data_IF_979999311454
#
_entry.id   IF_979999311454
#
_cell.length_a   1.000
_cell.length_b   1.000
_cell.length_c   1.000
_cell.angle_alpha   90.00
_cell.angle_beta   90.00
_cell.angle_gamma   90.00
#
_symmetry.space_group_name_H-M   'P 1'
#
loop_
_entity.id
_entity.type
_entity.pdbx_description
1 polymer ?
#
# COMPACT_ATOMS: atom_id res chain seq x y z
N UNK A 1 13.53 -7.30 -11.91
CA UNK A 1 12.63 -6.30 -12.96
C UNK A 1 11.05 -6.51 -12.63
N UNK A 2 10.24 -5.69 -12.26
CA UNK A 2 8.83 -5.63 -12.11
C UNK A 2 8.65 -6.34 -13.75
N UNK A 3 7.43 -6.81 -13.35
CA UNK A 3 6.53 -7.14 -15.07
C UNK A 3 5.64 -5.78 -15.01
N UNK A 4 5.46 -5.16 -16.26
CA UNK A 4 4.71 -4.22 -16.53
C UNK A 4 3.49 -4.60 -17.19
N UNK A 5 2.20 -5.00 -16.86
CA UNK A 5 0.76 -5.44 -17.15
C UNK A 5 0.43 -4.16 -18.37
N UNK A 6 -0.20 -4.73 -19.71
CA UNK A 6 -1.19 -3.96 -19.97
C UNK A 6 -2.60 -3.55 -19.84
N UNK A 7 -3.06 -2.11 -19.78
CA UNK A 7 -4.13 -2.01 -19.49
C UNK A 7 -5.00 -2.41 -19.49
N UNK A 8 -5.36 -3.77 -20.31
CA UNK A 8 -6.45 -4.46 -20.88
C UNK A 8 -6.36 -5.83 -19.63
N UNK A 9 -5.18 -5.84 -18.85
CA UNK A 9 -5.19 -6.85 -17.61
C UNK A 9 -5.67 -6.30 -16.72
N UNK A 10 -6.22 -4.79 -16.32
CA UNK A 10 -6.59 -4.03 -15.14
C UNK A 10 -8.17 -3.84 -15.32
N UNK A 11 -8.74 -4.02 -14.08
CA UNK A 11 -10.17 -3.69 -14.11
C UNK A 11 -10.46 -2.84 -13.03
N UNK A 12 -10.64 -1.57 -13.54
CA UNK A 12 -11.53 -0.54 -12.46
C UNK A 12 -12.12 -1.20 -11.54
N UNK A 13 -12.28 -0.23 -10.39
CA UNK A 13 -12.84 -0.89 -9.33
C UNK A 13 -13.57 0.05 -8.66
N UNK A 14 -14.89 0.05 -8.10
CA UNK A 14 -15.11 1.59 -6.71
C UNK A 14 -15.11 0.93 -4.92
N UNK A 15 -14.78 1.45 -4.70
CA UNK A 15 -14.70 1.32 -3.13
C UNK A 15 -15.42 0.37 -2.62
N UNK A 16 -17.23 -0.11 -3.34
CA UNK A 16 -17.96 -1.00 -2.82
C UNK A 16 -17.38 -2.27 -2.99
N UNK A 17 -16.96 -2.04 -4.53
CA UNK A 17 -16.37 -3.42 -4.94
C UNK A 17 -15.28 -4.26 -4.67
N UNK A 18 -14.11 -3.18 -4.12
CA UNK A 18 -12.83 -3.45 -3.05
C UNK A 18 -13.06 -3.96 -1.57
N UNK A 19 -14.52 -3.75 -1.30
CA UNK A 19 -15.10 -4.00 -0.03
C UNK A 19 -15.47 -5.32 -0.24
N UNK A 20 -16.07 -5.94 -0.99
CA UNK A 20 -16.67 -7.13 -1.11
C UNK A 20 -16.14 -8.20 -1.54
N UNK A 21 -14.81 -7.63 -2.43
CA UNK A 21 -13.61 -8.22 -2.65
C UNK A 21 -12.72 -8.81 -1.16
N UNK A 22 -12.76 -7.69 -0.81
CA UNK A 22 -12.00 -7.85 0.77
C UNK A 22 -12.98 -9.42 1.24
N UNK A 23 -13.86 -9.26 1.25
CA UNK A 23 -15.09 -9.97 2.53
C UNK A 23 -14.53 -11.59 1.55
N UNK A 24 -14.93 -11.71 0.42
CA UNK A 24 -14.45 -12.95 -0.06
C UNK A 24 -13.28 -13.47 -0.02
N UNK A 25 -11.83 -12.95 0.06
CA UNK A 25 -10.97 -13.31 -0.02
C UNK A 25 -10.44 -13.34 1.52
N UNK A 26 -10.84 -12.69 2.70
CA UNK A 26 -10.81 -12.67 4.31
C UNK A 26 -10.52 -13.98 4.64
N UNK A 27 -11.19 -15.12 4.67
CA UNK A 27 -10.52 -16.05 4.92
C UNK A 27 -9.30 -17.26 4.35
N UNK A 28 -9.23 -17.15 3.11
CA UNK A 28 -8.14 -17.67 2.23
C UNK A 28 -6.62 -16.26 2.64
N UNK A 29 -6.98 -15.20 3.06
CA UNK A 29 -5.81 -14.28 3.43
C UNK A 29 -5.40 -14.71 4.71
N UNK A 30 -6.12 -14.32 5.90
CA UNK A 30 -6.13 -15.00 7.28
C UNK A 30 -5.33 -16.21 7.45
N UNK A 31 -6.07 -17.46 6.69
CA UNK A 31 -5.16 -18.77 6.71
C UNK A 31 -3.57 -18.58 5.77
N UNK A 32 -3.19 -18.51 5.14
CA UNK A 32 -2.31 -17.89 4.01
C UNK A 32 -1.52 -17.55 5.24
N UNK A 33 -1.82 -16.04 5.95
CA UNK A 33 -1.50 -15.44 7.01
C UNK A 33 -0.80 -16.20 8.24
N UNK A 34 -1.71 -16.83 8.96
CA UNK A 34 -1.86 -17.76 10.04
C UNK A 34 -0.34 -18.98 9.84
N UNK A 35 -0.16 -19.35 8.27
CA UNK A 35 0.26 -20.28 7.96
C UNK A 35 2.21 -19.98 8.43
N UNK A 36 2.35 -18.15 7.87
CA UNK A 36 3.30 -17.47 8.49
C UNK A 36 3.43 -17.36 9.86
N UNK A 37 2.61 -17.43 10.60
CA UNK A 37 2.48 -17.00 11.97
C UNK A 37 2.44 -15.71 12.31
N UNK A 38 1.34 -15.06 11.12
CA UNK A 38 1.03 -13.80 11.25
C UNK A 38 -0.60 -13.33 11.36
N UNK A 39 -0.79 -12.45 11.00
CA UNK A 39 -1.91 -11.67 10.89
C UNK A 39 -1.98 -11.24 9.38
N UNK A 40 -3.48 -10.84 8.70
CA UNK A 40 -3.53 -10.59 7.40
C UNK A 40 -2.98 -9.14 7.90
N UNK A 41 -2.22 -8.38 6.11
CA UNK A 41 -2.06 -6.70 6.67
C UNK A 41 -2.22 -6.09 5.50
N UNK A 42 -1.91 -5.20 5.17
CA UNK A 42 -2.26 -4.38 3.63
C UNK A 42 -0.98 -3.40 3.68
N UNK A 43 -0.58 -3.45 2.85
CA UNK A 43 1.08 -3.29 2.65
C UNK A 43 1.01 -1.80 1.17
N UNK A 44 1.29 -0.67 1.60
CA UNK A 44 1.08 0.76 1.08
C UNK A 44 2.43 1.16 0.22
N UNK A 45 2.37 1.34 -1.00
CA UNK A 45 3.62 1.31 -2.06
C UNK A 45 3.56 2.88 -3.10
N UNK A 46 4.44 2.73 -3.33
CA UNK A 46 4.64 3.42 -4.53
C UNK A 46 5.04 2.44 -5.42
N UNK A 47 4.96 2.75 -6.95
CA UNK A 47 5.37 1.60 -7.76
C UNK A 47 7.19 2.01 -8.27
N UNK A 48 7.45 3.22 -8.75
CA UNK A 48 8.45 3.85 -9.14
C UNK A 48 8.75 3.52 -10.41
N UNK A 49 7.60 3.72 -11.33
CA UNK A 49 7.28 3.77 -12.63
C UNK A 49 6.57 4.94 -12.93
N UNK A 50 5.86 4.78 -14.18
CA UNK A 50 5.15 5.79 -14.82
C UNK A 50 3.91 6.09 -14.24
N UNK A 51 2.96 7.25 -14.19
CA UNK A 51 1.55 7.40 -14.41
C UNK A 51 1.04 6.64 -15.25
N UNK A 52 0.01 5.69 -14.78
CA UNK A 52 -0.85 4.76 -16.03
C UNK A 52 -0.26 3.89 -16.14
N UNK A 53 0.92 3.55 -15.79
CA UNK A 53 2.32 1.95 -15.92
C UNK A 53 1.80 1.04 -14.73
N UNK A 54 1.08 0.27 -14.75
CA UNK A 54 0.59 -1.29 -14.53
C UNK A 54 1.90 -2.09 -13.81
N UNK A 55 1.93 -3.08 -13.21
CA UNK A 55 2.74 -3.88 -12.47
C UNK A 55 2.36 -4.60 -11.92
N UNK A 56 2.81 -6.45 -12.17
CA UNK A 56 2.26 -7.53 -11.92
C UNK A 56 2.61 -7.79 -9.95
N UNK A 57 3.33 -7.01 -9.58
CA UNK A 57 3.61 -7.21 -7.77
C UNK A 57 2.44 -6.41 -7.29
N UNK A 58 1.26 -5.99 -7.38
CA UNK A 58 0.64 -5.56 -6.53
C UNK A 58 -0.82 -5.85 -6.84
N UNK A 59 -1.69 -5.91 -6.11
CA UNK A 59 -3.08 -6.50 -5.67
C UNK A 59 -4.16 -5.56 -6.45
N UNK A 60 -3.61 -3.91 -5.85
CA UNK A 60 -4.77 -3.09 -5.79
C UNK A 60 -3.42 -1.69 -6.32
N UNK A 61 -3.93 -1.00 -7.53
CA UNK A 61 -3.03 0.01 -8.44
C UNK A 61 -4.04 1.13 -8.35
N UNK A 62 -3.22 2.71 -8.28
CA UNK A 62 -4.23 3.59 -8.04
C UNK A 62 -3.42 4.63 -8.93
N UNK A 63 -4.21 5.36 -10.31
CA UNK A 63 -3.42 5.89 -10.89
C UNK A 63 -3.66 7.71 -10.77
N UNK A 64 -2.84 8.46 -11.54
CA UNK A 64 -2.50 9.91 -11.07
C UNK A 64 -4.09 10.40 -10.94
N UNK A 65 -5.63 10.27 -11.53
CA UNK A 65 -6.75 10.30 -11.07
C UNK A 65 -7.17 9.93 -9.79
N UNK A 66 -6.36 9.39 -8.93
CA UNK A 66 -7.11 8.69 -8.30
C UNK A 66 -8.14 7.26 -8.45
N UNK A 67 -8.15 6.55 -9.46
CA UNK A 67 -9.03 5.82 -10.05
C UNK A 67 -8.45 4.38 -9.58
N UNK A 68 -8.91 3.64 -8.70
CA UNK A 68 -8.67 2.11 -8.31
C UNK A 68 -8.67 1.39 -9.38
N UNK A 69 -7.51 0.47 -9.76
CA UNK A 69 -7.40 -0.91 -10.22
C UNK A 69 -7.29 -2.42 -9.73
N UNK A 70 -7.53 -3.26 -10.03
CA UNK A 70 -6.86 -4.70 -9.58
C UNK A 70 -6.84 -5.15 -10.81
N UNK A 71 -6.09 -6.24 -11.00
CA UNK A 71 -5.55 -7.13 -11.58
C UNK A 71 -6.21 -8.20 -11.75
N UNK A 72 -7.09 -8.30 -13.36
CA UNK A 72 -7.87 -9.50 -13.80
C UNK A 72 -9.51 -9.00 -12.74
N UNK A 73 -9.85 -10.69 -12.22
CA UNK A 73 -10.98 -10.54 -11.30
C UNK A 73 -10.78 -10.35 -10.03
N UNK A 74 -9.28 -9.52 -9.80
CA UNK A 74 -9.19 -9.22 -8.20
C UNK A 74 -8.83 -10.07 -7.08
N UNK A 75 -8.27 -11.43 -7.47
CA UNK A 75 -7.69 -12.39 -6.71
C UNK A 75 -6.59 -11.82 -5.52
N UNK A 76 -7.47 -11.09 -4.74
CA UNK A 76 -6.15 -10.73 -3.41
C UNK A 76 -5.13 -12.04 -2.77
N UNK A 77 -5.46 -12.94 -2.68
CA UNK A 77 -5.06 -14.39 -2.04
C UNK A 77 -3.99 -14.90 -3.22
N UNK A 78 -3.45 -13.89 -4.63
CA UNK A 78 -2.65 -13.96 -5.35
C UNK A 78 -1.44 -13.75 -4.68
N UNK A 79 -0.10 -14.21 -4.75
CA UNK A 79 0.92 -14.40 -4.42
C UNK A 79 1.65 -12.99 -4.94
N UNK A 80 1.90 -11.36 -4.72
CA UNK A 80 2.66 -10.52 -5.48
C UNK A 80 4.30 -10.21 -4.57
N UNK A 81 4.83 -10.06 -5.57
CA UNK A 81 6.69 -9.78 -4.68
C UNK A 81 6.61 -8.21 -4.28
N UNK A 82 5.49 -7.98 -3.41
CA UNK A 82 5.43 -6.17 -3.14
C UNK A 82 6.34 -5.85 -2.21
N UNK A 83 6.31 -6.78 -1.02
CA UNK A 83 7.31 -6.42 -0.23
C UNK A 83 8.15 -7.93 1.10
N UNK A 84 9.21 -7.25 1.09
CA UNK A 84 9.89 -8.42 1.16
C UNK A 84 10.21 -9.58 1.89
N UNK A 85 9.57 -10.94 2.23
CA UNK A 85 9.31 -11.78 3.20
C UNK A 85 7.87 -11.57 3.71
N UNK A 86 6.67 -10.73 3.02
CA UNK A 86 5.45 -9.91 3.94
C UNK A 86 4.47 -10.49 3.00
N UNK A 87 4.47 -11.19 1.86
CA UNK A 87 3.58 -11.11 0.40
C UNK A 87 2.47 -12.11 0.97
N UNK A 88 3.29 -13.44 1.43
CA UNK A 88 1.66 -14.38 2.27
C UNK A 88 0.98 -13.81 2.66
N UNK A 89 -0.22 -13.51 2.77
CA UNK A 89 -1.34 -13.38 3.10
C UNK A 89 -1.52 -11.93 3.87
N UNK A 90 -0.96 -10.95 2.83
CA UNK A 90 -1.58 -9.76 2.76
C UNK A 90 -1.57 -9.35 1.86
N UNK A 91 -2.35 -8.22 1.64
CA UNK A 91 -2.61 -7.29 0.14
C UNK A 91 -1.87 -5.99 0.36
N UNK A 92 -1.09 -5.89 -1.30
CA UNK A 92 -0.16 -4.60 -1.28
C UNK A 92 -1.06 -3.50 -2.36
N UNK A 93 -1.11 -2.64 -2.14
CA UNK A 93 -1.98 -1.13 -2.38
C UNK A 93 -0.72 -0.41 -3.33
N UNK A 94 -0.71 0.21 -4.71
CA UNK A 94 0.72 0.73 -5.35
C UNK A 94 -0.05 1.85 -5.64
N UNK A 95 1.02 2.99 -5.64
CA UNK A 95 0.36 4.08 -6.15
C UNK A 95 1.19 4.54 -7.41
N UNK A 96 0.82 4.24 -8.55
CA UNK A 96 1.32 4.40 -10.23
C UNK A 96 2.11 6.03 -10.04
N UNK A 97 3.13 5.68 -10.10
CA UNK A 97 4.56 7.16 -10.28
C UNK A 97 5.17 6.96 -9.46
N UNK A 98 6.18 8.07 -9.23
CA UNK A 98 7.12 8.43 -8.86
C UNK A 98 8.71 7.30 -9.62
N UNK A 99 8.83 7.75 -10.36
CA UNK A 99 9.47 6.91 -10.90
C UNK A 99 10.85 8.09 -11.19
N UNK A 100 12.09 7.37 -10.80
CA UNK A 100 13.12 8.18 -10.36
C UNK A 100 13.46 8.25 -9.09
N UNK A 101 12.52 8.18 -8.14
CA UNK A 101 12.41 8.56 -6.76
C UNK A 101 13.27 7.57 -6.05
N UNK A 102 14.32 8.74 -4.98
CA UNK A 102 15.10 8.04 -3.66
C UNK A 102 13.84 7.60 -2.33
N UNK A 103 15.39 7.44 -1.36
CA UNK A 103 14.59 7.55 -0.02
C UNK A 103 14.31 9.06 0.35
N UNK A 104 14.75 9.61 -0.20
CA UNK A 104 14.35 11.17 0.20
C UNK A 104 13.86 12.30 -1.03
N UNK A 105 13.53 11.88 -2.12
CA UNK A 105 13.10 12.56 -3.19
C UNK A 105 11.71 11.69 -4.16
N UNK A 106 10.45 12.00 -4.35
CA UNK A 106 9.65 11.75 -4.86
C UNK A 106 9.43 11.32 -6.30
N UNK A 107 10.83 11.68 -6.93
CA UNK A 107 10.99 11.74 -8.28
C UNK A 107 10.35 12.73 -9.20
N UNK A 108 10.27 12.22 -10.53
CA UNK A 108 9.21 13.21 -11.75
C UNK A 108 7.85 13.27 -11.49
N UNK A 109 7.44 12.41 -11.19
CA UNK A 109 5.86 11.89 -10.88
C UNK A 109 5.59 11.99 -9.66
N UNK A 110 5.20 12.99 -8.96
CA UNK A 110 5.53 12.22 -7.05
C UNK A 110 3.50 12.01 -6.74
N UNK A 111 3.27 11.41 -5.83
CA UNK A 111 1.86 11.40 -5.69
C UNK A 111 0.82 12.34 -6.25
N UNK A 112 -0.09 12.34 -6.97
CA UNK A 112 -1.08 13.57 -6.48
C UNK A 112 -2.08 13.23 -5.21
N UNK A 113 -2.70 14.76 -5.23
CA UNK A 113 -3.70 14.56 -4.10
C UNK A 113 -4.82 13.27 -4.32
N UNK A 114 -5.40 13.22 -5.68
CA UNK A 114 -6.13 12.40 -5.93
C UNK A 114 -5.94 10.88 -5.56
N UNK A 115 -4.11 10.35 -5.59
CA UNK A 115 -3.77 8.98 -5.44
C UNK A 115 -3.71 8.91 -4.06
N UNK A 116 -3.79 9.85 -3.38
CA UNK A 116 -3.27 9.99 -1.42
C UNK A 116 -4.73 9.85 -1.22
N UNK A 117 -6.16 10.58 -1.81
CA UNK A 117 -7.22 10.34 -1.39
C UNK A 117 -7.82 8.73 -1.75
N UNK A 118 -7.27 8.10 -3.46
CA UNK A 118 -7.87 7.08 -3.51
C UNK A 118 -7.70 5.91 -2.44
N UNK A 119 -5.47 5.68 -2.14
CA UNK A 119 -4.96 5.17 -1.35
C UNK A 119 -5.82 4.97 -0.23
N UNK A 120 -6.55 5.66 0.37
CA UNK A 120 -6.78 6.12 2.31
C UNK A 120 -8.73 5.45 1.55
N UNK A 121 -8.88 5.46 0.61
CA UNK A 121 -10.43 4.82 0.30
C UNK A 121 -10.17 3.70 0.19
N UNK A 122 -9.33 3.42 -0.55
CA UNK A 122 -8.99 1.41 -1.03
C UNK A 122 -8.43 1.13 -0.06
N UNK A 123 -7.69 1.74 1.19
CA UNK A 123 -7.36 1.21 2.45
C UNK A 123 -8.51 0.78 3.45
N UNK A 124 -9.38 1.76 3.36
CA UNK A 124 -10.69 1.42 4.20
C UNK A 124 -11.44 0.85 3.67
N UNK A 125 -11.76 0.17 2.59
CA UNK A 125 -12.97 0.09 1.83
C UNK A 125 -12.47 -1.87 2.05
N UNK A 126 -10.70 -2.11 2.18
CA UNK A 126 -10.34 -2.99 2.11
C UNK A 126 -10.04 -3.79 3.94
N UNK A 127 -9.57 -2.74 4.68
CA UNK A 127 -9.55 -3.21 5.62
C UNK A 127 -11.42 -3.29 6.42
N UNK A 128 -12.08 -2.91 6.01
CA UNK A 128 -13.72 -3.42 6.15
C UNK A 128 -13.86 -4.53 5.71
N UNK A 129 -13.66 -5.05 4.49
CA UNK A 129 -14.08 -6.21 3.48
C UNK A 129 -13.20 -7.15 4.52
N UNK A 130 -11.85 -7.40 4.99
CA UNK A 130 -10.65 -7.93 5.81
C UNK A 130 -11.07 -8.33 6.92
N UNK A 131 -12.27 -7.00 7.90
CA UNK A 131 -11.88 -7.09 9.39
C UNK A 131 -11.16 -6.80 9.67
N UNK A 132 -10.57 -5.81 9.34
CA UNK A 132 -8.96 -4.91 9.96
C UNK A 132 -9.30 -3.69 10.34
N UNK A 133 -8.40 -3.53 11.51
CA UNK A 133 -8.55 -2.14 12.12
C UNK A 133 -7.06 -1.77 11.45
N UNK A 134 -7.17 -0.24 11.49
CA UNK A 134 -6.83 0.51 10.43
C UNK A 134 -5.95 1.94 11.44
N UNK A 135 -4.75 0.58 11.92
CA UNK A 135 -3.33 1.40 12.74
C UNK A 135 -1.97 0.44 12.27
N UNK A 136 -1.07 1.00 13.07
CA UNK A 136 0.34 0.67 12.48
C UNK A 136 1.04 -0.70 12.37
N UNK A 137 -0.87 -1.96 12.95
CA UNK A 137 -0.02 -3.34 12.86
C UNK A 137 -0.71 -3.87 11.74
N UNK A 138 -1.48 -2.99 11.49
CA UNK A 138 -2.28 -3.42 9.82
C UNK A 138 -2.47 -3.06 8.90
N UNK A 139 -2.14 -1.60 9.08
CA UNK A 139 -2.11 -1.32 7.50
C UNK A 139 -0.65 0.05 7.47
N UNK A 140 0.08 -0.47 6.95
CA UNK A 140 1.75 0.02 6.76
C UNK A 140 1.89 0.74 5.33
N UNK A 141 3.07 1.06 5.48
CA UNK A 141 3.68 1.88 4.65
C UNK A 141 4.43 0.74 4.31
N UNK A 142 5.24 0.64 3.00
CA UNK A 142 6.62 -0.06 2.74
C UNK A 142 8.02 0.62 3.52
N UNK A 143 8.21 1.65 4.07
CA UNK A 143 9.30 2.55 4.96
C UNK A 143 8.91 1.75 6.18
N UNK A 144 7.68 1.76 6.41
CA UNK A 144 7.20 1.19 8.12
C UNK A 144 7.54 -0.15 8.22
N UNK A 145 7.42 -1.19 7.24
CA UNK A 145 7.59 -2.33 6.99
C UNK A 145 9.10 -3.02 7.07
N UNK A 146 10.00 -1.90 5.95
CA UNK A 146 11.34 -1.66 5.97
C UNK A 146 11.86 -1.82 7.57
N UNK A 147 11.95 -0.85 8.28
CA UNK A 147 11.80 -0.66 9.77
C UNK A 147 11.54 -2.21 10.60
N UNK A 148 10.49 -2.91 10.33
CA UNK A 148 9.64 -3.92 10.97
C UNK A 148 8.93 -3.76 11.95
N UNK A 149 8.38 -1.98 11.81
CA UNK A 149 7.24 -1.74 12.70
C UNK A 149 6.24 -2.49 12.58
N UNK A 150 5.45 -3.35 11.70
CA UNK A 150 4.84 -4.48 11.78
C UNK A 150 4.76 -5.16 12.11
N UNK A 151 5.65 -5.55 13.38
CA UNK A 151 6.37 -6.76 14.40
C UNK A 151 6.77 -8.05 13.80
N UNK A 152 6.96 -8.00 12.17
CA UNK A 152 7.58 -9.16 11.67
C UNK A 152 9.25 -9.06 11.14
N UNK A 153 9.94 -9.32 11.99
CA UNK A 153 11.44 -9.09 12.17
C UNK A 153 11.58 -10.50 11.20
N UNK A 154 11.57 -10.06 9.90
CA UNK A 154 12.40 -10.63 8.64
C UNK A 154 13.71 -10.21 8.68
N UNK A 155 14.16 -9.55 8.74
CA UNK A 155 15.73 -8.74 9.24
C UNK A 155 15.93 -7.92 9.99
N UNK A 156 17.30 -7.23 9.86
CA UNK A 156 17.20 -6.32 11.25
C UNK A 156 16.60 -5.28 10.33
N UNK A 157 16.74 -3.75 11.40
CA UNK A 157 15.62 -2.79 11.19
C UNK A 157 16.69 -2.26 9.86
N UNK A 158 15.96 -1.33 9.19
CA UNK A 158 17.07 -0.84 8.35
C UNK A 158 17.02 0.42 8.78
N UNK A 159 18.30 1.15 8.37
CA UNK A 159 18.21 3.71 8.23
C UNK A 159 17.52 3.59 6.99
N UNK A 160 16.93 4.65 7.07
CA UNK A 160 16.73 5.08 6.09
C UNK A 160 17.44 5.80 4.89
N UNK A 161 18.49 5.01 4.84
CA UNK A 161 20.12 4.75 3.76
C UNK A 161 20.54 3.75 3.55
N UNK A 162 19.91 3.03 4.12
CA UNK A 162 20.81 1.60 3.98
C UNK A 162 20.56 0.53 3.49
N UNK A 163 18.53 0.45 3.21
CA UNK A 163 18.05 -1.03 3.29
C UNK A 163 18.12 -0.94 2.28
N UNK A 164 17.81 -2.48 1.98
CA UNK A 164 17.49 -2.90 0.20
C UNK A 164 16.06 -2.86 0.12
N UNK A 165 15.16 -2.61 0.92
CA UNK A 165 13.77 -2.16 0.71
C UNK A 165 13.87 -0.60 0.84
N UNK A 166 12.75 -0.02 -0.22
CA UNK A 166 12.51 1.47 -0.90
C UNK A 166 11.47 1.44 0.78
N UNK A 167 11.59 2.78 1.20
CA UNK A 167 10.97 3.81 2.11
C UNK A 167 10.01 4.37 1.59
N UNK A 168 8.95 3.78 0.71
CA UNK A 168 7.90 3.94 0.06
C UNK A 168 6.74 4.73 0.60
N UNK A 169 6.49 6.18 0.53
CA UNK A 169 5.42 6.23 1.44
C UNK A 169 5.92 7.06 2.70
N UNK A 170 7.16 6.85 3.07
CA UNK A 170 7.59 7.64 4.21
C UNK A 170 7.18 9.10 4.51
N UNK A 171 7.10 10.13 3.40
CA UNK A 171 6.38 11.21 2.86
C UNK A 171 5.32 11.30 2.20
N UNK A 172 4.69 12.23 2.02
CA UNK A 172 3.50 12.46 0.47
C UNK A 172 3.95 13.92 -0.13
N UNK A 173 4.70 14.39 -0.13
CA UNK A 173 4.96 15.46 -0.66
C UNK A 173 4.27 16.44 -0.75
N UNK A 174 2.54 16.23 0.60
CA UNK A 174 1.57 17.32 0.64
C UNK A 174 2.02 18.18 1.82
N UNK A 175 1.03 19.36 2.12
CA UNK A 175 1.27 20.15 3.36
C UNK A 175 0.92 19.61 4.30
N UNK A 176 0.58 18.27 4.91
CA UNK A 176 0.35 17.28 6.07
C UNK A 176 1.72 16.31 6.01
N UNK A 177 2.22 16.03 4.81
CA UNK A 177 3.54 15.11 5.19
C UNK A 177 4.72 15.78 3.88
N UNK A 178 5.30 16.51 4.17
CA UNK A 178 5.97 17.75 3.13
C UNK A 178 7.08 17.63 2.77
N UNK A 179 7.95 16.44 4.16
CA UNK A 179 9.34 16.10 3.62
C UNK A 179 9.48 14.55 4.58
N UNK A 180 10.47 14.09 3.70
CA UNK A 180 11.13 12.70 4.67
C UNK A 180 11.54 13.06 6.16
N UNK A 181 10.56 12.18 7.26
CA UNK A 181 10.72 12.35 8.06
C UNK A 181 10.44 10.68 9.11
N UNK A 182 11.83 10.35 8.28
CA UNK A 182 11.79 8.92 9.24
C UNK A 182 11.75 8.76 10.80
N UNK A 183 10.81 8.17 11.69
CA UNK A 183 10.39 7.82 12.69
C UNK A 183 9.81 9.79 13.45
N UNK A 184 8.89 10.29 12.61
CA UNK A 184 8.29 11.13 13.33
C UNK A 184 7.45 10.94 13.96
N UNK A 185 6.84 11.84 15.26
CA UNK A 185 5.99 11.08 16.07
C UNK A 185 5.15 12.15 16.40
N UNK A 186 4.66 13.07 15.03
CA UNK A 186 4.01 14.78 15.30
C UNK A 186 2.90 14.10 13.95
N UNK A 187 2.78 12.94 13.69
CA UNK A 187 1.95 12.75 12.83
C UNK A 187 1.59 12.77 10.95
N UNK A 188 3.41 13.38 10.80
CA UNK A 188 4.05 14.11 9.68
C UNK A 188 4.24 12.93 8.87
N UNK A 189 3.91 11.72 9.15
CA UNK A 189 5.01 10.27 8.48
C UNK A 189 3.81 9.90 7.17
N UNK A 190 4.36 9.22 6.51
CA UNK A 190 2.53 9.20 5.35
C UNK A 190 1.82 8.46 5.28
N UNK A 191 2.40 7.25 5.91
CA UNK A 191 1.67 6.03 6.88
C UNK A 191 0.69 6.74 7.69
N UNK A 192 0.64 7.44 8.50
CA UNK A 192 0.06 8.10 9.84
C UNK A 192 -1.17 9.16 9.21
N UNK A 193 -0.56 9.84 8.15
CA UNK A 193 -1.78 10.79 7.28
C UNK A 193 -2.53 9.66 6.41
N UNK A 194 -2.12 8.71 5.66
CA UNK A 194 -3.16 8.09 5.20
C UNK A 194 -3.87 7.12 5.98
N UNK A 195 -3.46 6.54 7.32
CA UNK A 195 -4.62 5.89 8.27
C UNK A 195 -5.50 6.82 8.69
N UNK A 196 -5.07 7.88 8.87
CA UNK A 196 -6.11 9.24 9.15
C UNK A 196 -7.45 9.65 8.48
N UNK A 197 -6.55 9.73 7.46
CA UNK A 197 -7.82 9.55 5.70
C UNK A 197 -8.55 8.61 5.74
N UNK A 198 -7.92 7.42 5.92
CA UNK A 198 -8.87 6.03 5.96
C UNK A 198 -9.88 6.00 6.90
N UNK A 199 -9.47 6.08 8.21
CA UNK A 199 -10.63 6.46 9.43
C UNK A 199 -11.51 7.35 8.90
N UNK A 200 -11.23 8.45 9.04
CA UNK A 200 -12.01 9.09 8.40
C UNK A 200 -13.12 8.70 7.47
N UNK A 201 -12.88 7.93 6.31
CA UNK A 201 -13.76 7.47 4.92
C UNK A 201 -14.24 6.10 5.82
N UNK A 202 -13.53 5.46 6.85
CA UNK A 202 -14.45 4.37 7.17
C UNK A 202 -15.62 4.79 7.95
N UNK A 203 -15.73 6.07 8.48
CA UNK A 203 -16.58 6.89 9.52
C UNK A 203 -17.33 7.36 8.67
N UNK A 204 -17.50 7.90 7.69
CA UNK A 204 -18.43 8.85 6.52
C UNK A 204 -19.04 8.46 5.51
N UNK A 205 -19.26 6.61 5.26
CA UNK A 205 -19.79 6.46 4.24
C UNK A 205 -21.31 6.37 4.02
#
# INVERSE_FOLDING_TARGET
>A
MSAVLPASAMRRVTCRELRLLGAAYRLPLAYAAARCARETKLYLHWTAGHYGQFFADYHVQIDADGAIYVIGDGALDALHAATYRRNSGSVSIALLGCVGATTEDLGAEPPTAAQIEGLAMAAAALADGLWLTIDKERVLTHGEAADNEDGVRVHAPYGPRTTCERWDLEYLGTAESPVFAPWAEDGTRGGDVIRGKAQWYRQHK
#
